data_IF_798088903178
#
_entry.id   IF_798088903178
#
_cell.length_a   1.000
_cell.length_b   1.000
_cell.length_c   1.000
_cell.angle_alpha   90.00
_cell.angle_beta   90.00
_cell.angle_gamma   90.00
#
_symmetry.space_group_name_H-M   'P 1'
#
loop_
_entity.id
_entity.type
_entity.pdbx_description
1 polymer ?
#
# COMPACT_ATOMS: atom_id res chain seq x y z
N UNK A 1 12.57 7.07 1.19
CA UNK A 1 10.89 6.22 0.88
C UNK A 1 11.34 4.55 1.52
N UNK A 2 10.56 4.59 2.68
CA UNK A 2 11.15 3.28 2.78
C UNK A 2 9.59 2.43 2.82
N UNK A 3 9.62 0.78 2.08
CA UNK A 3 8.61 0.30 1.68
C UNK A 3 8.21 -0.69 2.62
N UNK A 4 7.06 -1.27 3.15
CA UNK A 4 6.46 -2.56 4.03
C UNK A 4 6.57 -3.38 2.68
N UNK A 5 7.22 -4.54 2.50
CA UNK A 5 6.75 -5.83 1.87
C UNK A 5 6.07 -6.45 2.61
N UNK A 6 5.21 -7.46 2.51
CA UNK A 6 4.44 -8.48 3.37
C UNK A 6 3.58 -9.38 2.50
N UNK A 7 4.10 -11.03 3.11
CA UNK A 7 3.02 -12.00 2.65
C UNK A 7 1.58 -12.01 3.25
N UNK A 8 0.85 -11.97 2.21
CA UNK A 8 -0.73 -12.59 2.40
C UNK A 8 -0.97 -13.79 2.42
N UNK A 9 -2.09 -14.34 3.11
CA UNK A 9 -2.25 -15.80 3.59
C UNK A 9 -3.93 -15.83 3.03
N UNK A 10 -4.62 -14.67 3.26
CA UNK A 10 -5.84 -14.72 2.99
C UNK A 10 -6.38 -13.37 2.57
N UNK A 11 -7.87 -13.32 2.02
CA UNK A 11 -8.19 -11.96 1.55
C UNK A 11 -9.30 -11.36 2.49
N UNK A 12 -8.95 -9.70 2.22
CA UNK A 12 -10.21 -9.04 2.96
C UNK A 12 -9.55 -7.74 3.85
N UNK A 13 -8.15 -8.10 4.25
CA UNK A 13 -7.00 -6.53 4.42
C UNK A 13 -6.34 -6.49 3.74
N UNK A 14 -6.12 -5.84 2.73
CA UNK A 14 -6.66 -4.32 2.97
C UNK A 14 -8.05 -4.78 2.52
N UNK A 15 -9.65 -3.41 3.46
CA UNK A 15 -10.65 -3.68 2.88
C UNK A 15 -10.53 -2.89 1.13
N UNK A 16 -12.03 -2.70 0.88
CA UNK A 16 -12.42 -2.14 -0.45
C UNK A 16 -11.82 -0.96 -0.16
N UNK A 17 -11.85 -0.20 0.60
CA UNK A 17 -11.76 1.15 0.76
C UNK A 17 -10.37 1.48 1.09
N UNK A 18 -9.23 0.25 0.78
CA UNK A 18 -7.55 0.56 0.64
C UNK A 18 -7.00 1.06 2.77
N UNK A 19 -7.97 0.22 3.15
CA UNK A 19 -7.94 0.36 5.04
C UNK A 19 -7.24 -0.64 5.18
N UNK A 20 -6.10 -0.78 5.63
CA UNK A 20 -5.04 -1.86 5.84
C UNK A 20 -5.20 -2.10 7.47
N UNK A 21 -5.33 -3.23 7.77
CA UNK A 21 -5.18 -3.60 9.19
C UNK A 21 -6.20 -3.48 9.95
N UNK A 22 -7.33 -3.41 9.64
CA UNK A 22 -9.13 -3.85 9.79
C UNK A 22 -9.42 -4.42 10.97
N UNK A 23 -8.44 -6.07 10.38
CA UNK A 23 -8.24 -7.34 11.68
C UNK A 23 -7.43 -7.73 11.91
N UNK A 24 -6.73 -6.80 12.27
CA UNK A 24 -5.08 -6.18 12.90
C UNK A 24 -4.20 -7.37 12.64
N UNK A 25 -4.28 -7.63 10.96
CA UNK A 25 -3.67 -7.98 10.21
C UNK A 25 -2.10 -7.34 10.39
N UNK A 26 -0.86 -8.21 10.33
CA UNK A 26 0.63 -7.64 10.30
C UNK A 26 0.83 -6.75 12.44
N UNK A 27 -0.64 -6.27 13.10
CA UNK A 27 -0.14 -5.84 14.39
C UNK A 27 0.79 -4.90 14.23
N UNK A 28 1.64 -5.05 15.42
CA UNK A 28 3.13 -4.26 15.73
C UNK A 28 3.74 -3.80 14.60
N UNK A 29 3.70 -4.75 13.46
CA UNK A 29 4.37 -4.51 12.40
C UNK A 29 4.36 -2.77 11.99
N UNK A 30 3.06 -2.39 12.17
CA UNK A 30 2.03 -1.47 10.98
C UNK A 30 2.72 -0.29 12.30
N UNK A 31 3.45 -0.14 13.26
CA UNK A 31 3.83 0.81 13.75
C UNK A 31 5.48 1.09 13.45
N UNK A 32 6.27 0.71 12.63
CA UNK A 32 7.14 0.70 11.90
C UNK A 32 7.24 2.16 10.49
N UNK A 33 8.12 2.96 10.86
CA UNK A 33 8.11 4.15 9.74
C UNK A 33 8.15 3.74 8.27
N UNK A 34 7.08 3.55 7.47
CA UNK A 34 7.27 3.70 6.10
C UNK A 34 6.44 3.71 5.22
N UNK A 35 6.56 4.59 4.09
CA UNK A 35 5.44 5.33 3.38
C UNK A 35 4.87 4.67 2.02
N UNK A 36 5.10 3.65 2.15
CA UNK A 36 4.98 2.74 1.36
C UNK A 36 4.46 1.31 1.61
N UNK A 37 3.30 0.46 1.21
CA UNK A 37 3.20 -0.72 1.24
C UNK A 37 2.65 -1.59 0.19
N UNK A 38 3.38 -3.08 -0.17
CA UNK A 38 2.98 -3.83 -1.07
C UNK A 38 2.34 -5.49 0.03
N UNK A 39 1.67 -6.11 -0.69
CA UNK A 39 1.17 -6.89 -0.09
C UNK A 39 0.77 -8.37 -1.13
N UNK A 40 1.78 -8.77 -0.76
CA UNK A 40 2.55 -10.33 -1.65
C UNK A 40 1.77 -11.71 -1.51
N UNK A 41 1.08 -12.20 -2.17
CA UNK A 41 0.75 -13.67 -1.84
C UNK A 41 1.80 -14.59 -1.69
N UNK A 42 1.39 -15.46 -0.09
CA UNK A 42 2.48 -16.30 0.20
C UNK A 42 2.77 -17.62 -0.63
N UNK A 43 3.58 -17.98 -0.85
CA UNK A 43 3.66 -19.40 -1.54
C UNK A 43 3.48 -20.46 -0.71
N UNK A 44 2.79 -20.88 0.19
CA UNK A 44 2.09 -21.34 1.06
C UNK A 44 0.61 -22.23 0.56
N UNK A 45 0.08 -23.94 1.20
CA UNK A 45 -1.04 -23.89 1.11
C UNK A 45 -2.45 -23.15 0.95
N UNK A 46 -2.24 -22.03 1.94
CA UNK A 46 -3.42 -21.12 2.56
C UNK A 46 -3.30 -20.14 1.29
N UNK A 47 -2.69 -19.61 0.98
CA UNK A 47 -1.96 -18.30 -0.43
C UNK A 47 -2.82 -19.26 -1.60
N UNK A 48 -2.42 -20.56 -2.12
CA UNK A 48 -2.81 -21.64 -2.80
C UNK A 48 -4.48 -21.49 -3.10
N UNK A 49 -4.96 -22.20 -1.61
CA UNK A 49 -6.47 -22.09 -1.66
C UNK A 49 -7.12 -20.78 -1.53
N UNK A 50 -6.45 -19.73 -1.71
CA UNK A 50 -7.49 -18.53 -1.88
C UNK A 50 -6.74 -17.80 -3.11
N UNK A 51 -5.94 -18.82 -3.98
CA UNK A 51 -5.72 -18.32 -5.42
C UNK A 51 -4.67 -16.63 -5.52
N UNK A 52 -4.17 -16.93 -4.41
CA UNK A 52 -3.25 -15.22 -4.05
C UNK A 52 -1.81 -15.34 -4.36
N UNK A 53 -1.46 -17.14 -4.40
CA UNK A 53 -0.21 -16.98 -4.28
C UNK A 53 0.81 -16.66 -5.62
N UNK A 54 2.01 -16.45 -4.68
CA UNK A 54 3.30 -15.68 -5.83
C UNK A 54 2.65 -14.50 -6.57
N UNK A 55 1.40 -14.18 -6.18
CA UNK A 55 1.09 -13.05 -6.83
C UNK A 55 1.40 -11.13 -6.07
N UNK A 56 1.62 -10.12 -6.55
CA UNK A 56 0.91 -8.55 -6.25
C UNK A 56 -0.51 -8.81 -6.01
N UNK A 57 -0.87 -8.55 -4.83
CA UNK A 57 -2.09 -8.48 -4.69
C UNK A 57 -2.88 -7.02 -4.35
N UNK A 58 -1.90 -6.27 -4.02
CA UNK A 58 -2.20 -4.86 -3.98
C UNK A 58 -1.05 -3.69 -3.31
N UNK A 59 -1.02 -2.53 -3.85
CA UNK A 59 -0.48 -1.88 -3.48
C UNK A 59 -0.65 -0.30 -2.63
N UNK A 60 -0.39 0.27 -1.81
CA UNK A 60 -0.42 1.50 -1.09
C UNK A 60 0.76 2.47 -0.92
N UNK A 61 0.35 3.52 -1.51
CA UNK A 61 1.53 4.94 -1.76
C UNK A 61 1.04 5.80 -0.68
N UNK A 62 1.74 6.70 0.42
CA UNK A 62 1.42 7.67 0.65
C UNK A 62 0.52 7.49 2.02
N UNK A 63 1.39 6.51 3.15
CA UNK A 63 0.93 5.88 4.20
C UNK A 63 0.27 7.51 5.29
N UNK A 64 -1.05 7.35 5.73
CA UNK A 64 -1.60 7.51 6.85
C UNK A 64 -1.65 6.68 7.89
N UNK A 65 -1.49 7.09 9.23
CA UNK A 65 -2.01 6.06 9.93
C UNK A 65 -2.56 6.58 10.80
N UNK A 66 -3.61 6.36 11.44
CA UNK A 66 -4.60 6.45 12.41
C UNK A 66 -5.21 5.34 13.78
N UNK A 67 -4.99 5.76 15.03
CA UNK A 67 -4.82 4.94 15.74
C UNK A 67 -6.47 3.88 15.99
N UNK A 68 -6.27 2.68 16.44
CA UNK A 68 -7.03 1.60 16.35
C UNK A 68 -7.35 1.30 17.49
N UNK A 69 -8.61 1.81 18.37
CA UNK A 69 -8.84 1.32 19.99
C UNK A 69 -8.94 -0.48 19.81
N UNK A 70 -8.55 -0.65 20.86
CA UNK A 70 -8.23 -2.22 21.00
C UNK A 70 -7.07 -3.04 19.92
N UNK A 71 -6.56 -2.62 18.65
CA UNK A 71 -5.44 -2.90 18.18
C UNK A 71 -4.10 -3.24 17.95
N UNK A 72 -3.05 -3.82 17.95
CA UNK A 72 -1.89 -3.86 18.42
C UNK A 72 -0.55 -3.23 17.15
N UNK A 73 -1.61 -2.36 16.36
CA UNK A 73 -0.81 -1.40 15.53
C UNK A 73 -2.22 -0.29 14.94
N UNK A 74 -2.03 0.79 14.49
CA UNK A 74 -2.88 1.70 13.78
C UNK A 74 -3.34 1.11 12.72
N UNK A 75 -4.40 1.59 12.48
CA UNK A 75 -4.87 1.77 10.89
C UNK A 75 -4.39 2.55 9.58
N UNK A 76 -3.93 1.74 8.99
CA UNK A 76 -3.26 2.41 7.35
C UNK A 76 -4.38 3.12 6.72
N UNK A 77 -4.10 3.85 5.79
CA UNK A 77 -4.94 4.52 4.76
C UNK A 77 -4.04 4.63 3.84
N UNK A 78 -4.35 4.96 2.47
CA UNK A 78 -3.34 5.30 1.50
C UNK A 78 -3.42 6.64 0.67
N UNK A 79 -2.94 7.56 -0.18
CA UNK A 79 -3.02 8.64 -0.96
C UNK A 79 -3.79 7.84 -2.52
N UNK A 80 -2.41 6.69 -2.72
CA UNK A 80 -2.70 5.62 -3.71
C UNK A 80 -2.61 4.38 -3.52
N UNK A 81 -4.10 4.23 -4.24
CA UNK A 81 -4.14 2.40 -3.78
C UNK A 81 -4.78 2.03 -4.69
N UNK A 82 -4.34 1.01 -5.34
CA UNK A 82 -4.53 -0.42 -6.04
C UNK A 82 -4.45 -1.55 -5.11
N UNK A 83 -5.99 -2.17 -5.41
CA UNK A 83 -6.09 -4.12 -5.55
C UNK A 83 -6.30 -4.29 -6.44
N UNK A 84 -5.66 -5.55 -6.69
CA UNK A 84 -5.83 -6.21 -8.02
C UNK A 84 -6.33 -8.05 -7.26
N UNK A 85 -6.40 -7.94 -6.53
CA UNK A 85 -6.77 -9.09 -5.74
C UNK A 85 -5.84 -10.49 -6.15
N UNK A 86 -7.31 -11.17 -6.91
CA UNK A 86 -6.67 -12.52 -7.84
C UNK A 86 -5.96 -12.66 -8.81
N UNK A 87 -5.92 -11.28 -9.85
CA UNK A 87 -6.08 -11.11 -10.79
C UNK A 87 -4.21 -10.01 -10.89
N UNK A 88 -3.83 -10.41 -9.90
CA UNK A 88 -2.39 -9.55 -9.43
C UNK A 88 -1.32 -10.08 -10.66
N UNK A 89 0.15 -9.17 -10.94
CA UNK A 89 0.87 -9.21 -11.74
C UNK A 89 1.78 -10.55 -11.01
N UNK A 90 2.50 -11.43 -11.14
CA UNK A 90 3.28 -12.55 -10.98
C UNK A 90 4.52 -11.31 -9.84
N UNK A 91 4.74 -11.89 -8.98
CA UNK A 91 5.98 -11.30 -7.90
C UNK A 91 7.33 -11.85 -8.71
N UNK A 92 7.47 -12.93 -8.73
CA UNK A 92 8.75 -13.23 -9.40
C UNK A 92 9.03 -12.60 -10.65
N UNK A 93 8.12 -12.49 -11.76
CA UNK A 93 8.22 -11.98 -13.03
C UNK A 93 8.42 -10.13 -13.02
N UNK A 94 8.03 -9.62 -12.12
CA UNK A 94 7.88 -8.13 -11.98
C UNK A 94 9.33 -7.40 -10.86
N UNK A 95 9.44 -8.81 -9.70
CA UNK A 95 10.60 -8.12 -9.16
C UNK A 95 11.57 -9.25 -8.49
N UNK A 96 12.38 -9.99 -9.32
CA UNK A 96 12.80 -11.46 -9.18
C UNK A 96 13.78 -11.46 -7.81
N UNK A 97 14.41 -10.23 -7.75
CA UNK A 97 15.29 -10.26 -6.37
C UNK A 97 14.65 -10.06 -4.82
N UNK A 98 13.61 -9.08 -4.91
CA UNK A 98 12.75 -8.96 -3.92
C UNK A 98 11.83 -10.16 -3.92
N UNK A 99 11.42 -10.90 -4.57
CA UNK A 99 10.66 -12.18 -4.63
C UNK A 99 11.74 -13.41 -3.68
N UNK A 100 12.87 -13.69 -4.53
CA UNK A 100 13.74 -14.17 -3.89
C UNK A 100 14.40 -13.60 -2.18
N UNK A 101 14.24 -12.75 -2.02
CA UNK A 101 14.42 -12.36 -0.29
C UNK A 101 13.51 -12.62 0.15
N UNK A 102 11.88 -12.37 -0.22
CA UNK A 102 10.64 -12.52 0.38
C UNK A 102 10.27 -14.03 0.51
N UNK A 103 10.87 -14.80 -0.39
CA UNK A 103 10.37 -16.06 -0.95
C UNK A 103 11.30 -17.36 -0.11
N UNK A 104 12.61 -16.62 -0.35
CA UNK A 104 13.87 -17.66 -0.13
C UNK A 104 13.92 -18.16 1.46
N UNK A 105 13.59 -17.09 2.26
CA UNK A 105 13.51 -17.60 3.73
C UNK A 105 11.88 -18.04 4.30
N UNK A 106 12.08 -17.72 5.77
CA UNK A 106 10.87 -17.84 6.53
C UNK A 106 10.43 -16.36 6.72
N UNK A 107 10.81 -15.21 5.56
CA UNK A 107 10.34 -14.18 5.97
C UNK A 107 9.07 -13.88 5.58
N UNK A 108 8.37 -13.07 6.57
CA UNK A 108 6.65 -12.46 6.50
C UNK A 108 6.91 -11.31 6.03
N UNK A 109 7.69 -10.33 6.58
CA UNK A 109 7.41 -8.99 5.62
C UNK A 109 9.21 -8.56 5.80
N UNK A 110 9.06 -7.43 5.20
CA UNK A 110 10.44 -6.76 5.22
C UNK A 110 10.43 -5.21 4.89
N UNK A 111 11.24 -4.82 5.41
CA UNK A 111 11.26 -3.24 5.50
C UNK A 111 12.60 -2.74 4.71
N UNK A 112 11.94 -2.10 3.80
CA UNK A 112 13.37 -1.85 2.71
C UNK A 112 13.84 -0.14 2.83
N UNK A 113 15.09 -0.35 3.29
CA UNK A 113 15.54 1.42 3.32
C UNK A 113 15.84 1.46 1.88
N UNK A 114 14.88 2.76 1.04
CA UNK A 114 15.43 3.03 -0.57
C UNK A 114 14.19 2.56 -1.49
N UNK A 115 14.55 3.04 -2.23
CA UNK A 115 13.68 2.71 -3.90
C UNK A 115 14.64 2.15 -4.83
N UNK A 116 15.17 0.99 -4.75
CA UNK A 116 15.62 -0.15 -6.17
C UNK A 116 14.80 -0.01 -7.01
N UNK A 117 14.85 0.15 -8.24
CA UNK A 117 14.25 -0.01 -9.70
C UNK A 117 13.13 -1.03 -9.69
N UNK A 118 13.13 -2.47 -8.88
CA UNK A 118 12.03 -3.35 -8.76
C UNK A 118 10.91 -2.74 -7.86
N UNK A 119 11.26 -2.39 -6.78
CA UNK A 119 10.43 -1.20 -5.90
C UNK A 119 9.72 -0.15 -6.54
N UNK A 120 10.71 0.74 -7.53
CA UNK A 120 10.30 1.79 -8.41
C UNK A 120 9.06 1.29 -9.71
N UNK A 121 9.49 0.49 -10.03
CA UNK A 121 8.25 -0.59 -11.17
C UNK A 121 7.39 -0.85 -10.32
N UNK A 122 7.01 -1.73 -8.83
CA UNK A 122 6.11 -1.64 -8.29
C UNK A 122 5.23 -0.86 -7.91
N UNK A 123 5.81 0.21 -7.75
CA UNK A 123 5.22 1.47 -7.17
C UNK A 123 4.76 2.66 -8.19
N UNK A 124 5.10 2.19 -9.55
CA UNK A 124 4.50 3.08 -10.67
C UNK A 124 3.54 2.42 -11.01
N UNK A 125 3.23 1.31 -10.83
CA UNK A 125 1.43 0.67 -10.95
C UNK A 125 0.49 1.49 -10.36
N UNK A 126 1.08 1.62 -9.65
CA UNK A 126 0.32 2.63 -8.43
C UNK A 126 -0.13 3.89 -8.55
N UNK A 127 0.90 4.38 -9.40
CA UNK A 127 1.02 6.05 -9.17
C UNK A 127 -0.35 6.57 -10.03
N UNK A 128 -1.05 6.21 -10.64
CA UNK A 128 -2.28 6.85 -11.18
C UNK A 128 -3.08 6.08 -10.42
N UNK A 129 -3.44 5.33 -9.53
CA UNK A 129 -4.44 4.87 -8.91
C UNK A 129 -5.01 6.01 -7.91
N UNK A 130 -6.85 5.46 -7.76
CA UNK A 130 -7.69 6.65 -7.04
C UNK A 130 -6.83 6.72 -5.44
N UNK A 131 -6.89 7.50 -4.13
CA UNK A 131 -7.00 7.40 -3.11
C UNK A 131 -7.82 6.45 -2.36
N UNK A 132 -7.62 5.48 -1.16
CA UNK A 132 -8.44 4.92 -0.52
C UNK A 132 -9.33 5.25 -0.36
N UNK A 133 -10.71 5.18 -0.07
CA UNK A 133 -11.87 5.39 0.10
C UNK A 133 -12.44 5.96 1.18
N UNK A 134 -11.21 5.97 2.60
CA UNK A 134 -11.39 6.93 3.59
C UNK A 134 -11.48 8.79 3.20
N UNK A 135 -10.21 9.14 2.29
CA UNK A 135 -9.99 10.32 1.97
C UNK A 135 -11.10 10.80 0.80
N UNK A 136 -12.41 10.29 0.67
CA UNK A 136 -13.35 11.35 -0.22
C UNK A 136 -13.86 12.16 0.49
N UNK A 137 -13.28 13.65 0.88
CA UNK A 137 -13.81 14.45 1.03
C UNK A 137 -12.67 15.63 2.54
N UNK A 138 -11.12 15.68 1.73
CA UNK A 138 -10.44 16.52 1.75
C UNK A 138 -10.27 16.97 0.60
N UNK A 139 -10.93 17.81 -0.01
CA UNK A 139 -10.40 18.51 -1.12
C UNK A 139 -9.89 19.48 -0.25
N UNK A 140 -8.33 19.91 -0.55
CA UNK A 140 -7.42 21.08 0.22
C UNK A 140 -8.32 22.26 -0.86
N UNK A 141 -9.00 23.18 -0.25
CA UNK A 141 -9.42 24.28 -1.09
C UNK A 141 -8.35 24.80 -1.91
N UNK A 142 -8.30 24.75 -3.00
CA UNK A 142 -7.49 25.64 -4.07
C UNK A 142 -7.06 26.49 -3.36
N UNK A 143 -6.06 27.44 -3.10
CA UNK A 143 -5.78 28.47 -2.80
C UNK A 143 -5.83 29.24 -4.55
N UNK A 144 -7.05 29.67 -3.95
CA UNK A 144 -7.39 31.38 -5.20
C UNK A 144 -6.40 32.01 -5.86
N UNK A 145 -5.81 31.89 -6.77
CA UNK A 145 -4.43 32.31 -7.76
C UNK A 145 -5.01 33.89 -7.24
N UNK A 146 -4.13 34.82 -7.21
CA UNK A 146 -3.92 36.34 -6.56
C UNK A 146 -4.12 36.52 -7.49
N UNK A 147 -5.22 37.26 -8.19
CA UNK A 147 -5.88 38.67 -9.13
C UNK A 147 -5.68 39.45 -8.90
N UNK A 148 -4.74 40.13 -8.82
CA UNK A 148 -4.63 41.77 -9.15
C UNK A 148 -5.75 41.71 -10.12
N UNK A 149 -6.27 43.23 -9.36
CA UNK A 149 -6.90 43.80 -10.58
C UNK A 149 -6.90 45.24 -10.36
N UNK A 150 -6.38 45.98 -10.80
CA UNK A 150 -6.26 47.52 -10.63
C UNK A 150 -7.37 48.55 -10.91
N UNK A 151 -8.04 49.61 -10.19
CA UNK A 151 -8.81 49.98 -10.72
C UNK A 151 -9.22 50.36 -12.03
N UNK A 152 -10.62 50.82 -12.83
CA UNK A 152 -10.76 52.66 -11.99
C UNK A 152 -12.66 52.93 -12.11
N UNK A 153 -12.18 54.18 -11.68
CA UNK A 153 -12.92 55.10 -11.47
C UNK A 153 -14.82 54.57 -11.71
N UNK A 154 -15.31 55.53 -10.45
CA UNK A 154 -16.26 56.64 -11.21
C UNK A 154 -15.97 57.89 -9.79
#
# INVERSE_FOLDING_TARGET
MRVLIYKRTHNGDPDRLGRFGIHDCMGSVRNHEFDAVIGVGGIGAEAQANSIDGQINWIGVGVHKAPLRGGRGPIITFDHFVEYGIDGPDFRSVAPQLANQIYGGRVRHQILDGVDDEVKLILSMAEDAPPSGGRGQQRRPKAKPNGCQKRPKY
#
